data_IF_222447408510
#
_entry.id   IF_222447408510
#
_cell.length_a   1.000
_cell.length_b   1.000
_cell.length_c   1.000
_cell.angle_alpha   90.00
_cell.angle_beta   90.00
_cell.angle_gamma   90.00
#
_symmetry.space_group_name_H-M   'P 1'
#
loop_
_entity.id
_entity.type
_entity.pdbx_description
1 polymer ?
#
# COMPACT_ATOMS: atom_id res chain seq x y z
N UNK A 1 -10.44 -19.14 11.40
CA UNK A 1 -9.33 -19.18 10.53
C UNK A 1 -8.09 -19.42 11.46
N UNK A 2 -7.42 -20.46 10.70
CA UNK A 2 -5.95 -20.82 11.38
C UNK A 2 -4.60 -19.69 11.31
N UNK A 3 -3.93 -19.59 11.76
CA UNK A 3 -2.61 -18.28 11.63
C UNK A 3 -2.03 -18.68 10.65
N UNK A 4 -1.36 -17.88 9.66
CA UNK A 4 -0.09 -18.35 8.73
C UNK A 4 0.98 -18.14 9.86
N UNK A 5 1.71 -19.73 9.40
CA UNK A 5 3.24 -19.76 10.36
C UNK A 5 3.99 -18.92 9.93
N UNK A 6 4.87 -18.54 10.68
CA UNK A 6 6.26 -17.60 10.20
C UNK A 6 7.02 -18.25 9.73
N UNK A 7 7.90 -17.46 8.30
CA UNK A 7 8.87 -17.86 7.32
C UNK A 7 7.93 -18.89 6.66
N UNK A 8 7.08 -19.29 6.54
CA UNK A 8 6.34 -20.43 5.79
C UNK A 8 5.66 -19.90 4.52
N UNK A 9 5.76 -18.56 4.31
CA UNK A 9 5.67 -17.82 3.05
C UNK A 9 6.50 -17.66 2.22
N UNK A 10 7.00 -18.51 0.71
CA UNK A 10 8.17 -17.49 -0.28
C UNK A 10 7.55 -16.35 -0.56
N UNK A 11 7.01 -15.77 -1.04
CA UNK A 11 5.90 -14.48 -1.85
C UNK A 11 4.67 -14.25 -0.73
N UNK A 12 4.28 -13.06 -0.92
CA UNK A 12 3.22 -12.24 -0.33
C UNK A 12 2.52 -11.25 -1.40
N UNK A 13 1.42 -10.92 -2.04
CA UNK A 13 0.89 -10.36 -2.92
C UNK A 13 0.17 -9.84 -2.44
N UNK A 14 -0.04 -8.15 -1.99
CA UNK A 14 -0.79 -7.04 -1.99
C UNK A 14 -1.50 -6.64 -3.25
N UNK A 15 -2.60 -6.25 -3.51
CA UNK A 15 -3.19 -5.77 -4.30
C UNK A 15 -4.74 -4.59 -4.12
N UNK A 16 -4.00 -3.18 -3.83
CA UNK A 16 -5.22 -2.41 -3.36
C UNK A 16 -5.48 -2.85 -2.19
N UNK A 17 -5.03 -3.34 -1.51
CA UNK A 17 -5.48 -3.77 0.51
C UNK A 17 -4.49 -3.16 1.15
N UNK A 18 -3.69 -2.85 1.12
CA UNK A 18 -2.92 -1.78 2.26
C UNK A 18 -3.27 -0.54 2.40
N UNK A 19 -4.31 0.11 0.84
CA UNK A 19 -4.47 1.70 1.08
C UNK A 19 -5.83 1.25 2.48
N UNK A 20 -6.57 0.36 2.43
CA UNK A 20 -8.03 0.14 3.22
C UNK A 20 -7.92 -0.25 4.84
N UNK A 21 -6.41 -1.08 5.27
CA UNK A 21 -6.62 -1.27 5.95
C UNK A 21 -6.35 -0.22 7.38
N UNK A 22 -6.75 0.14 8.77
CA UNK A 22 -6.53 0.79 9.53
C UNK A 22 -4.80 1.12 9.95
N UNK A 23 -4.53 -0.12 10.29
CA UNK A 23 -2.91 0.11 10.55
C UNK A 23 -1.79 -0.86 9.73
N UNK A 24 -1.56 0.22 9.06
CA UNK A 24 -0.58 -0.45 7.74
C UNK A 24 0.72 -1.00 8.35
N UNK A 25 1.67 -0.15 9.21
CA UNK A 25 2.78 -0.57 9.77
C UNK A 25 1.99 -1.96 9.85
N UNK A 26 1.31 -2.31 10.96
CA UNK A 26 0.91 -3.58 11.30
C UNK A 26 0.70 -4.89 10.48
N UNK A 27 -0.15 -4.49 9.41
CA UNK A 27 0.20 -5.44 8.33
C UNK A 27 1.32 -5.61 7.66
N UNK A 28 2.53 -4.56 7.35
CA UNK A 28 3.48 -4.78 6.55
C UNK A 28 4.64 -5.66 8.11
N UNK A 29 4.29 -5.66 9.75
CA UNK A 29 5.08 -6.68 10.05
C UNK A 29 4.62 -7.77 10.00
N UNK A 30 2.87 -7.99 9.53
CA UNK A 30 2.15 -9.67 9.75
C UNK A 30 3.28 -10.38 8.54
N UNK A 31 3.38 -9.41 7.21
CA UNK A 31 3.70 -9.54 6.23
C UNK A 31 4.92 -10.22 6.00
N UNK A 32 6.24 -9.42 6.76
CA UNK A 32 7.22 -9.66 6.99
C UNK A 32 7.64 -11.23 8.03
N UNK A 33 6.26 -11.37 8.91
CA UNK A 33 6.66 -12.43 9.88
C UNK A 33 6.49 -13.29 9.23
N UNK A 34 5.95 -13.77 8.28
CA UNK A 34 4.96 -14.94 7.48
C UNK A 34 5.80 -14.92 6.20
N UNK A 35 6.63 -14.31 5.95
CA UNK A 35 7.62 -14.45 4.83
C UNK A 35 8.78 -15.24 5.24
N UNK A 36 9.35 -16.12 4.59
CA UNK A 36 10.79 -16.83 5.05
C UNK A 36 11.87 -15.76 4.82
N UNK A 37 13.08 -16.13 5.38
CA UNK A 37 14.06 -14.97 4.80
C UNK A 37 14.90 -15.14 3.44
N UNK A 38 15.25 -14.06 2.62
CA UNK A 38 15.34 -13.62 1.37
C UNK A 38 13.51 -13.97 0.63
N UNK A 39 11.86 -14.47 1.31
CA UNK A 39 10.72 -14.40 0.34
C UNK A 39 10.76 -12.76 0.16
N UNK A 40 9.63 -12.64 -0.57
CA UNK A 40 9.49 -11.28 -1.35
C UNK A 40 7.96 -10.84 -1.03
N UNK A 41 7.85 -10.19 -0.93
CA UNK A 41 6.68 -9.08 -0.69
C UNK A 41 6.16 -8.45 -2.22
N UNK A 42 5.03 -8.50 -3.01
CA UNK A 42 4.83 -7.96 -4.36
C UNK A 42 3.71 -6.75 -3.63
N UNK A 43 4.06 -5.46 -4.29
CA UNK A 43 2.71 -4.87 -4.14
C UNK A 43 2.01 -4.05 -5.21
N UNK A 44 0.97 -3.37 -5.18
CA UNK A 44 -0.12 -2.48 -6.17
C UNK A 44 -0.93 -1.85 -4.97
N UNK A 45 -0.86 -0.71 -5.16
CA UNK A 45 -1.49 0.36 -3.92
C UNK A 45 -1.71 1.59 -4.49
N UNK A 46 -3.27 1.59 -4.09
CA UNK A 46 -3.29 3.11 -4.49
C UNK A 46 -2.62 4.38 -3.35
N UNK A 47 -2.22 5.30 -3.78
CA UNK A 47 -1.86 6.53 -3.05
C UNK A 47 -2.22 7.45 -3.02
N UNK A 48 -1.75 8.87 -1.99
CA UNK A 48 -2.12 10.23 -2.54
C UNK A 48 -1.02 10.48 -3.29
N UNK A 49 -1.28 11.63 -3.99
CA UNK A 49 -0.45 12.30 -4.52
C UNK A 49 0.48 12.75 -4.38
N UNK A 50 1.61 12.49 -5.09
CA UNK A 50 2.65 13.11 -4.90
C UNK A 50 2.91 14.46 -4.52
N UNK A 51 1.98 15.15 -5.37
CA UNK A 51 2.39 16.65 -5.92
C UNK A 51 1.59 17.22 -4.49
N UNK A 52 1.76 17.45 -3.07
CA UNK A 52 0.70 17.70 -1.96
C UNK A 52 -0.12 19.47 -2.61
N UNK A 53 0.84 20.12 -3.36
CA UNK A 53 0.22 21.21 -3.66
C UNK A 53 -0.56 21.44 -5.20
N UNK A 54 -1.15 20.08 -5.68
CA UNK A 54 -1.95 19.70 -6.76
C UNK A 54 -3.40 19.77 -6.58
N UNK A 55 -4.39 20.18 -7.51
CA UNK A 55 -5.71 20.04 -7.16
C UNK A 55 -6.12 18.66 -7.11
N UNK A 56 -5.25 17.22 -7.63
CA UNK A 56 -5.53 16.38 -6.94
C UNK A 56 -5.52 15.91 -5.64
N UNK A 57 -4.02 16.38 -4.89
CA UNK A 57 -4.47 16.50 -3.47
C UNK A 57 -5.19 16.97 -2.50
N UNK A 58 -5.89 18.09 -2.88
CA UNK A 58 -6.68 18.88 -2.59
C UNK A 58 -8.28 18.08 -2.48
N UNK A 59 -8.31 17.63 -3.41
CA UNK A 59 -10.23 16.76 -3.84
C UNK A 59 -10.14 15.09 -2.85
N UNK A 60 -8.46 14.41 -3.55
CA UNK A 60 -7.96 13.68 -2.07
C UNK A 60 -8.74 14.09 -0.92
N UNK A 61 -8.00 15.04 -0.42
CA UNK A 61 -8.27 15.46 0.91
C UNK A 61 -9.41 15.81 1.64
N UNK A 62 -10.35 16.34 0.48
CA UNK A 62 -12.10 16.64 0.69
C UNK A 62 -12.67 15.91 0.91
N UNK A 63 -12.37 14.55 -0.44
CA UNK A 63 -13.52 12.89 -0.36
C UNK A 63 -12.80 12.38 -0.04
N UNK A 64 -11.82 11.93 0.77
CA UNK A 64 -11.31 10.78 1.41
C UNK A 64 -12.69 10.45 2.78
N UNK A 65 -13.17 11.06 3.29
CA UNK A 65 -14.30 10.73 4.42
C UNK A 65 -15.52 9.73 3.99
N UNK A 66 -15.80 10.28 2.59
CA UNK A 66 -16.90 9.80 1.89
C UNK A 66 -16.67 8.43 1.04
N UNK A 67 -15.01 8.51 0.37
CA UNK A 67 -14.52 7.88 0.03
C UNK A 67 -14.15 5.94 0.95
N UNK A 68 -13.89 6.48 2.06
CA UNK A 68 -13.68 5.35 2.69
C UNK A 68 -14.90 4.74 3.12
N UNK A 69 -16.00 5.40 3.42
CA UNK A 69 -17.16 4.85 3.52
C UNK A 69 -17.69 4.08 2.11
N UNK A 70 -17.76 4.30 0.91
CA UNK A 70 -18.11 3.61 -0.23
C UNK A 70 -16.93 2.57 -0.45
N UNK A 71 -15.99 2.65 -0.62
CA UNK A 71 -14.70 2.10 -0.89
C UNK A 71 -14.06 1.19 -0.29
N UNK A 72 -14.55 0.10 0.91
CA UNK A 72 -14.60 -0.73 1.69
C UNK A 72 -12.68 -0.30 2.60
N UNK A 73 -13.27 1.44 2.84
CA UNK A 73 -12.37 1.54 4.04
C UNK A 73 -10.79 2.16 3.25
N UNK A 74 -10.72 2.04 1.71
CA UNK A 74 -9.78 2.65 0.85
C UNK A 74 -9.81 4.20 1.50
N UNK A 75 -8.28 4.47 1.91
CA UNK A 75 -7.93 5.64 1.97
C UNK A 75 -7.50 6.66 0.90
N UNK A 76 -7.73 7.38 -0.07
CA UNK A 76 -6.98 8.15 -0.78
C UNK A 76 -6.03 9.21 -0.73
N UNK A 77 -5.73 9.58 0.81
CA UNK A 77 -4.51 10.38 1.22
C UNK A 77 -4.04 9.47 1.67
N UNK A 78 -3.40 8.12 1.44
CA UNK A 78 -2.75 7.18 2.63
C UNK A 78 -1.11 7.19 1.39
N UNK A 79 0.18 7.39 2.30
CA UNK A 79 1.22 7.39 1.68
C UNK A 79 1.60 6.17 2.24
N UNK A 80 1.35 4.85 1.52
CA UNK A 80 2.11 3.90 2.09
C UNK A 80 3.10 3.19 1.57
N UNK A 81 3.69 4.42 0.48
CA UNK A 81 5.22 4.40 0.45
C UNK A 81 6.10 4.52 1.64
N UNK A 82 6.02 5.76 2.29
CA UNK A 82 6.33 6.02 3.60
C UNK A 82 6.68 4.54 4.73
N UNK A 83 5.20 4.18 4.45
CA UNK A 83 5.27 2.88 5.76
C UNK A 83 6.09 1.30 5.27
N UNK A 84 6.45 1.63 4.17
CA UNK A 84 7.09 0.34 3.02
C UNK A 84 8.63 0.60 3.39
N UNK A 85 9.38 2.09 3.38
CA UNK A 85 10.23 2.68 3.16
C UNK A 85 10.90 2.43 5.06
N UNK A 86 10.12 2.33 5.86
CA UNK A 86 10.18 2.37 7.43
C UNK A 86 9.79 0.63 8.12
N UNK A 87 9.13 -0.04 6.77
CA UNK A 87 9.03 -1.41 7.37
C UNK A 87 10.27 -2.10 7.21
N UNK A 88 11.93 -1.43 7.27
CA UNK A 88 13.47 -2.20 7.35
C UNK A 88 12.80 -3.64 6.42
N UNK A 89 12.21 -3.51 5.75
CA UNK A 89 12.75 -5.02 4.67
C UNK A 89 14.23 -5.25 4.28
N UNK A 90 15.19 -5.96 3.98
CA UNK A 90 16.54 -6.05 3.28
C UNK A 90 16.51 -5.34 2.04
N UNK A 91 15.89 -5.42 1.11
CA UNK A 91 15.42 -5.11 -0.30
C UNK A 91 14.42 -4.34 -0.13
N UNK A 92 14.36 -2.90 -0.82
CA UNK A 92 12.46 -2.33 -1.73
C UNK A 92 12.80 -1.66 -2.94
N UNK A 93 12.23 -2.19 -3.67
CA UNK A 93 11.92 -1.55 -4.83
C UNK A 93 10.93 -1.14 -5.38
N UNK A 94 10.60 0.01 -5.20
CA UNK A 94 9.60 0.93 -4.96
C UNK A 94 9.25 2.28 -6.62
N UNK A 95 8.14 2.00 -6.78
CA UNK A 95 7.98 3.06 -7.93
C UNK A 95 6.54 3.30 -7.83
N UNK A 96 6.87 4.74 -8.10
CA UNK A 96 4.88 5.71 -8.42
C UNK A 96 4.90 5.51 -9.81
N UNK A 97 4.09 4.98 -9.87
CA UNK A 97 2.77 5.23 -11.51
C UNK A 97 2.02 5.78 -11.42
N UNK A 98 1.34 6.31 -12.78
CA UNK A 98 -0.35 7.13 -12.49
C UNK A 98 -1.00 5.26 -13.78
N UNK A 99 -1.71 5.17 -12.84
CA UNK A 99 -2.47 4.01 -13.05
C UNK A 99 -3.55 4.39 -13.93
N UNK A 100 -3.55 3.61 -15.28
CA UNK A 100 -4.26 3.87 -16.40
C UNK A 100 -5.90 3.79 -16.34
N UNK A 101 -6.63 4.64 -15.20
CA UNK A 101 -7.88 4.17 -14.36
C UNK A 101 -8.73 5.88 -15.08
N UNK A 102 -9.70 5.67 -15.00
CA UNK A 102 -10.74 6.88 -15.96
C UNK A 102 -11.07 7.94 -14.98
N UNK A 103 -10.70 7.41 -13.41
CA UNK A 103 -10.96 8.69 -12.13
C UNK A 103 -9.64 9.01 -11.92
N UNK A 104 -8.94 10.35 -12.42
CA UNK A 104 -7.54 11.09 -11.83
C UNK A 104 -7.78 10.63 -10.56
N UNK A 105 -8.41 11.18 -9.34
CA UNK A 105 -8.32 10.88 -8.12
C UNK A 105 -7.70 9.81 -7.52
N UNK A 106 -7.60 9.15 -8.09
CA UNK A 106 -7.34 7.07 -8.11
C UNK A 106 -5.85 7.10 -8.86
N UNK A 107 -5.73 7.81 -9.97
CA UNK A 107 -4.31 7.30 -10.82
C UNK A 107 -3.35 7.46 -10.08
N UNK A 108 -2.62 8.16 -9.02
CA UNK A 108 -2.03 7.93 -8.26
C UNK A 108 -1.51 6.53 -7.80
N UNK A 109 -0.47 5.74 -7.58
CA UNK A 109 -0.65 4.50 -7.41
C UNK A 109 1.02 4.20 -7.14
N UNK A 110 1.38 3.12 -5.82
CA UNK A 110 2.90 2.31 -6.20
C UNK A 110 2.93 0.90 -6.87
N UNK A 111 3.71 0.56 -7.02
CA UNK A 111 4.00 -0.75 -7.36
C UNK A 111 5.21 -0.95 -7.46
N UNK A 112 5.81 -2.34 -6.71
CA UNK A 112 7.33 -2.75 -6.46
C UNK A 112 7.07 -4.07 -6.04
N UNK A 113 8.52 -4.16 -5.11
CA UNK A 113 8.68 -5.47 -4.25
C UNK A 113 9.49 -4.82 -2.92
N UNK A 114 9.67 -6.02 -1.84
CA UNK A 114 10.54 -5.83 -1.12
C UNK A 114 10.66 -7.12 -0.42
N UNK A 115 12.05 -7.19 0.15
CA UNK A 115 13.07 -8.56 0.22
C UNK A 115 13.05 -8.75 1.68
N UNK A 116 12.61 -9.96 2.69
CA UNK A 116 12.50 -10.21 3.48
C UNK A 116 13.88 -10.20 4.06
#
# INVERSE_FOLDING_TARGET
MTSVADGSMDVVVCTLLVCSVPNTPAVLKEVKRILRPGGAFYFIEHVAAVDDSSWISFFQKALNPSWKLIFDGCSIRKSTWNDLENAKFSELNLRHITAPVPLKLIGPHIIGYAVK
#
